data_IF_454914580276
#
_entry.id   IF_454914580276
#
_cell.length_a   1.000
_cell.length_b   1.000
_cell.length_c   1.000
_cell.angle_alpha   90.00
_cell.angle_beta   90.00
_cell.angle_gamma   90.00
#
_symmetry.space_group_name_H-M   'P 1'
#
loop_
_entity.id
_entity.type
_entity.pdbx_description
1 polymer ?
#
# COMPACT_ATOMS: atom_id res chain seq x y z
N UNK A 1 -24.09 19.19 11.29
CA UNK A 1 -23.27 19.34 9.97
C UNK A 1 -24.30 18.82 9.01
N UNK A 2 -23.72 19.54 7.92
CA UNK A 2 -25.14 19.57 6.50
C UNK A 2 -24.18 18.18 6.00
N UNK A 3 -25.20 17.44 5.67
CA UNK A 3 -25.17 16.10 4.82
C UNK A 3 -25.12 14.28 5.85
N UNK A 4 -24.75 14.70 7.09
CA UNK A 4 -24.74 13.38 8.07
C UNK A 4 -23.28 13.00 7.74
N UNK A 5 -22.00 13.76 7.59
CA UNK A 5 -21.39 13.40 7.36
C UNK A 5 -20.24 13.55 8.78
N UNK A 6 -19.48 12.70 9.19
CA UNK A 6 -18.44 13.45 10.08
C UNK A 6 -16.51 12.77 9.97
N UNK A 7 -16.15 14.01 9.75
CA UNK A 7 -14.62 14.40 8.87
C UNK A 7 -13.73 14.27 10.59
N UNK A 8 -12.56 12.97 10.03
CA UNK A 8 -11.47 12.36 11.25
C UNK A 8 -10.32 12.76 11.01
N UNK A 9 -9.47 13.17 11.22
CA UNK A 9 -8.27 12.94 11.42
C UNK A 9 -7.59 11.95 12.12
N UNK A 10 -7.12 10.98 11.76
CA UNK A 10 -6.33 9.78 12.27
C UNK A 10 -5.02 9.35 11.93
N UNK A 11 -4.24 9.31 13.20
CA UNK A 11 -3.14 9.04 13.45
C UNK A 11 -2.31 7.90 12.79
N UNK A 12 -1.98 7.79 11.09
CA UNK A 12 -1.49 6.40 10.19
C UNK A 12 -1.07 5.64 11.07
N UNK A 13 0.16 5.44 12.17
CA UNK A 13 1.04 4.89 12.67
C UNK A 13 -0.03 4.00 13.39
N UNK A 14 -0.53 4.97 14.47
CA UNK A 14 -1.54 3.43 15.64
C UNK A 14 -2.32 2.82 14.26
N UNK A 15 -2.98 3.99 13.74
CA UNK A 15 -4.22 2.85 12.82
C UNK A 15 -3.58 1.89 11.98
N UNK A 16 -2.56 1.66 11.04
CA UNK A 16 -1.53 0.65 10.75
C UNK A 16 -1.25 -0.21 11.50
N UNK A 17 -0.98 0.11 13.03
CA UNK A 17 -0.54 -1.00 13.69
C UNK A 17 -1.93 -1.92 13.98
N UNK A 18 -2.89 -0.88 14.61
CA UNK A 18 -4.35 -1.85 15.06
C UNK A 18 -4.61 -2.92 13.41
N UNK A 19 -4.58 -2.03 12.17
CA UNK A 19 -4.86 -2.94 11.25
C UNK A 19 -4.17 -4.28 11.19
N UNK A 20 -3.18 -4.15 11.25
CA UNK A 20 -1.99 -5.17 11.57
C UNK A 20 -2.59 -6.34 12.16
N UNK A 21 -2.94 -5.97 13.24
CA UNK A 21 -3.95 -6.80 14.87
C UNK A 21 -4.99 -7.21 13.98
N UNK A 22 -5.30 -6.90 13.68
CA UNK A 22 -6.75 -7.18 12.63
C UNK A 22 -6.58 -8.14 11.12
N UNK A 23 -5.50 -8.21 10.56
CA UNK A 23 -4.97 -9.10 9.24
C UNK A 23 -5.51 -10.43 9.48
N UNK A 24 -5.85 -11.52 10.44
CA UNK A 24 -6.03 -12.66 10.50
C UNK A 24 -7.15 -12.92 11.26
N UNK A 25 -8.03 -11.99 11.99
CA UNK A 25 -8.65 -11.77 12.66
C UNK A 25 -10.29 -12.27 11.93
N UNK A 26 -10.86 -13.09 13.15
CA UNK A 26 -12.14 -13.55 12.61
C UNK A 26 -13.28 -12.04 12.30
N UNK A 27 -13.53 -11.42 13.30
CA UNK A 27 -14.11 -10.11 13.09
C UNK A 27 -13.33 -8.86 13.39
N UNK A 28 -13.69 -8.01 12.88
CA UNK A 28 -12.91 -6.51 13.27
C UNK A 28 -14.12 -5.35 13.16
N UNK A 29 -14.29 -4.65 14.62
CA UNK A 29 -15.35 -4.10 14.78
C UNK A 29 -15.02 -2.49 15.03
N UNK A 30 -15.09 -1.19 13.92
CA UNK A 30 -14.69 -0.04 14.28
C UNK A 30 -15.35 1.16 14.76
N UNK A 31 -15.63 1.85 15.81
CA UNK A 31 -16.76 2.59 16.80
C UNK A 31 -15.64 3.79 17.10
N UNK A 32 -16.82 4.93 16.72
CA UNK A 32 -15.95 6.11 17.77
C UNK A 32 -16.89 6.14 19.10
N UNK A 33 -15.26 6.38 19.65
CA UNK A 33 -16.03 6.45 21.57
C UNK A 33 -15.37 7.81 22.09
N UNK A 34 -15.34 8.25 23.27
CA UNK A 34 -15.17 8.98 23.78
C UNK A 34 -14.47 8.93 25.51
N UNK A 35 -13.48 8.78 25.89
CA UNK A 35 -12.94 8.64 26.81
C UNK A 35 -12.00 9.58 27.74
N UNK A 36 -12.61 10.09 29.18
CA UNK A 36 -11.73 10.99 29.66
C UNK A 36 -12.09 12.57 28.82
N UNK A 37 -12.98 12.68 28.14
CA UNK A 37 -13.49 13.95 27.08
C UNK A 37 -12.66 13.69 25.87
N UNK A 38 -11.79 12.84 25.84
CA UNK A 38 -11.12 12.44 24.19
C UNK A 38 -11.54 11.62 23.56
N UNK A 39 -11.86 12.35 21.98
CA UNK A 39 -12.18 10.97 21.31
C UNK A 39 -11.52 10.13 20.56
N UNK A 40 -12.06 9.21 20.42
CA UNK A 40 -11.09 7.92 20.35
C UNK A 40 -11.84 7.25 18.73
N UNK A 41 -11.03 6.33 18.41
CA UNK A 41 -11.36 5.12 17.14
C UNK A 41 -11.30 4.20 18.24
N UNK A 42 -11.78 3.16 18.11
CA UNK A 42 -11.57 2.63 19.14
C UNK A 42 -11.94 1.20 17.74
N UNK A 43 -10.95 -0.25 17.65
CA UNK A 43 -10.94 -0.85 16.93
C UNK A 43 -11.11 -2.36 17.54
N UNK A 44 -12.12 -2.86 17.71
CA UNK A 44 -11.91 -4.18 18.61
C UNK A 44 -11.97 -5.07 17.75
N UNK A 45 -11.36 -6.07 17.59
CA UNK A 45 -10.63 -7.26 17.06
C UNK A 45 -10.74 -8.41 17.83
N UNK A 46 -11.21 -9.49 16.75
CA UNK A 46 -11.68 -10.67 17.43
C UNK A 46 -11.01 -12.09 17.06
N UNK A 47 -10.09 -12.48 17.44
CA UNK A 47 -9.06 -13.75 16.79
C UNK A 47 -9.43 -15.03 17.53
N UNK A 48 -9.07 -16.18 16.70
CA UNK A 48 -8.97 -17.50 17.39
C UNK A 48 -7.63 -17.76 17.63
N UNK A 49 -7.45 -18.39 19.03
CA UNK A 49 -6.30 -18.92 19.28
C UNK A 49 -5.85 -20.12 19.24
N UNK A 50 -5.30 -20.44 18.70
CA UNK A 50 -4.37 -21.90 17.69
C UNK A 50 -3.47 -21.71 19.07
N UNK A 51 -3.69 -22.67 20.19
CA UNK A 51 -2.50 -23.00 21.44
C UNK A 51 -1.48 -23.56 20.23
N UNK A 52 -0.26 -22.43 20.03
CA UNK A 52 0.69 -23.29 20.03
C UNK A 52 2.38 -23.13 20.99
N UNK A 53 1.52 -23.79 21.66
CA UNK A 53 2.84 -23.48 22.82
C UNK A 53 3.33 -25.10 22.79
N UNK A 54 4.80 -25.17 23.04
CA UNK A 54 5.31 -26.55 23.11
C UNK A 54 4.92 -27.43 24.53
N UNK A 55 4.65 -28.80 24.50
CA UNK A 55 4.25 -29.17 25.76
C UNK A 55 4.88 -28.39 27.03
N UNK A 56 4.77 -27.66 28.23
CA UNK A 56 5.26 -27.80 28.89
C UNK A 56 5.47 -29.36 30.01
N UNK A 57 6.84 -29.69 30.01
CA UNK A 57 7.66 -30.81 30.72
C UNK A 57 6.57 -30.90 32.17
N UNK A 58 5.97 -31.97 32.25
CA UNK A 58 5.65 -32.27 33.59
C UNK A 58 6.87 -32.62 33.99
N UNK A 59 6.93 -32.17 35.36
CA UNK A 59 7.88 -32.14 36.42
C UNK A 59 7.29 -33.18 37.52
N UNK A 60 7.52 -34.53 37.06
CA UNK A 60 7.65 -35.84 38.48
C UNK A 60 8.63 -36.69 37.97
N UNK A 61 9.80 -36.58 38.62
CA UNK A 61 9.95 -38.27 39.95
C UNK A 61 11.44 -37.75 40.42
N UNK A 62 11.55 -37.20 41.63
CA UNK A 62 12.24 -37.89 42.47
C UNK A 62 12.21 -38.67 43.19
N UNK A 63 13.42 -38.70 44.10
CA UNK A 63 13.53 -40.30 45.10
C UNK A 63 12.87 -41.58 44.29
N UNK A 64 14.04 -42.84 43.88
CA UNK A 64 15.53 -43.08 44.73
C UNK A 64 14.92 -44.02 45.36
N UNK A 65 15.94 -45.38 45.47
CA UNK A 65 15.51 -46.79 45.69
C UNK A 65 15.88 -47.69 45.48
N UNK A 66 17.39 -48.68 46.19
CA UNK A 66 17.02 -49.98 45.55
C UNK A 66 16.40 -51.13 46.08
N UNK A 67 16.40 -52.29 45.42
CA UNK A 67 15.80 -53.42 46.48
C UNK A 67 15.31 -54.48 45.58
N UNK A 68 16.24 -55.79 45.30
CA UNK A 68 15.77 -57.12 45.01
C UNK A 68 14.42 -57.61 45.56
N UNK A 69 14.31 -58.80 44.40
CA UNK A 69 13.74 -59.67 45.25
C UNK A 69 12.19 -60.01 44.85
N UNK A 70 11.50 -61.23 44.46
CA UNK A 70 10.26 -61.83 45.07
C UNK A 70 8.59 -61.60 45.36
N UNK A 71 8.64 -62.58 44.46
CA UNK A 71 7.23 -63.26 44.80
C UNK A 71 5.87 -62.79 44.42
N UNK A 72 4.80 -63.02 43.72
CA UNK A 72 3.15 -63.21 44.39
C UNK A 72 2.80 -62.56 44.29
N UNK A 73 1.27 -62.40 43.81
CA UNK A 73 0.18 -61.72 44.35
C UNK A 73 -1.07 -61.64 43.16
N UNK A 74 -1.64 -62.77 42.90
CA UNK A 74 -3.02 -62.71 42.27
C UNK A 74 -3.59 -62.04 43.30
N UNK A 75 -4.50 -61.14 42.85
CA UNK A 75 -6.11 -60.84 43.54
C UNK A 75 -6.94 -59.83 42.60
N UNK A 76 -7.92 -60.46 42.51
CA UNK A 76 -8.66 -59.88 41.00
C UNK A 76 -9.77 -58.67 41.93
N UNK A 77 -10.79 -58.29 40.69
CA UNK A 77 -11.65 -57.01 41.20
C UNK A 77 -11.24 -55.93 41.61
N UNK A 78 -11.20 -54.82 41.00
CA UNK A 78 -11.39 -53.22 41.28
C UNK A 78 -11.95 -52.45 39.63
N UNK A 79 -13.28 -52.27 40.09
CA UNK A 79 -14.06 -51.54 38.95
C UNK A 79 -13.07 -50.69 37.96
N UNK A 80 -13.09 -51.07 36.56
CA UNK A 80 -12.43 -50.54 35.78
C UNK A 80 -13.03 -49.08 35.66
N UNK A 81 -13.16 -47.98 36.16
CA UNK A 81 -14.30 -46.58 36.03
C UNK A 81 -13.18 -45.94 34.95
N UNK A 82 -13.64 -46.11 33.83
CA UNK A 82 -13.89 -45.66 32.61
C UNK A 82 -14.29 -44.28 32.63
N UNK A 83 -13.57 -43.20 33.27
CA UNK A 83 -13.36 -41.90 33.49
C UNK A 83 -12.30 -41.04 34.02
N UNK A 84 -11.91 -41.10 32.61
CA UNK A 84 -10.99 -40.19 32.25
C UNK A 84 -10.12 -39.80 31.04
N UNK A 85 -10.26 -40.33 30.30
CA UNK A 85 -10.28 -40.49 28.50
C UNK A 85 -10.82 -38.63 27.83
N UNK A 86 -11.87 -38.74 28.26
CA UNK A 86 -12.71 -37.56 27.97
C UNK A 86 -12.44 -36.64 28.34
N UNK A 87 -11.68 -35.93 29.51
CA UNK A 87 -11.83 -35.00 30.25
C UNK A 87 -9.81 -34.01 29.67
N UNK A 88 -9.44 -34.28 29.05
CA UNK A 88 -8.31 -34.18 27.73
C UNK A 88 -8.65 -34.14 26.73
N UNK A 89 -9.37 -34.49 26.15
CA UNK A 89 -10.06 -33.74 24.88
C UNK A 89 -10.91 -33.08 24.42
N UNK A 90 -11.26 -32.57 25.81
CA UNK A 90 -12.76 -31.56 25.58
C UNK A 90 -11.95 -29.80 26.06
N UNK A 91 -10.76 -30.12 26.40
CA UNK A 91 -9.89 -28.94 26.77
C UNK A 91 -9.21 -28.08 25.41
N UNK A 92 -8.86 -28.57 24.42
CA UNK A 92 -8.53 -27.59 23.47
C UNK A 92 -9.61 -26.97 22.70
N UNK A 93 -10.68 -26.12 23.86
CA UNK A 93 -11.86 -25.20 23.71
C UNK A 93 -11.12 -24.03 22.49
N UNK A 94 -11.32 -23.98 21.21
CA UNK A 94 -10.89 -23.09 20.38
C UNK A 94 -11.09 -21.49 21.17
N UNK A 95 -10.34 -20.96 21.71
CA UNK A 95 -10.29 -19.85 23.02
C UNK A 95 -10.09 -18.82 21.60
N UNK A 96 -11.45 -17.87 22.00
CA UNK A 96 -11.46 -16.77 21.24
C UNK A 96 -10.77 -15.41 21.83
N UNK A 97 -9.90 -14.98 21.17
CA UNK A 97 -9.15 -13.61 21.94
C UNK A 97 -9.89 -12.12 21.42
N UNK A 98 -10.49 -11.27 22.41
CA UNK A 98 -10.64 -10.18 22.08
C UNK A 98 -10.00 -8.89 22.46
N UNK A 99 -9.01 -8.05 21.28
CA UNK A 99 -8.13 -7.06 21.50
C UNK A 99 -9.10 -5.50 21.40
N UNK A 100 -9.16 -5.11 21.81
CA UNK A 100 -9.43 -3.28 21.65
C UNK A 100 -8.63 -2.58 21.82
N UNK A 101 -8.03 -1.88 20.52
CA UNK A 101 -7.08 -0.61 20.56
C UNK A 101 -8.01 0.33 19.90
N UNK A 102 -7.54 1.41 21.19
CA UNK A 102 -8.14 2.97 21.31
C UNK A 102 -7.15 3.81 20.24
N UNK A 103 -7.54 4.51 19.23
CA UNK A 103 -6.35 5.56 18.54
C UNK A 103 -6.82 6.99 19.03
N UNK A 104 -6.22 7.71 19.53
CA UNK A 104 -6.53 8.97 19.71
C UNK A 104 -6.64 9.78 18.32
N UNK A 105 -8.05 10.31 17.55
CA UNK A 105 -7.99 11.17 16.78
C UNK A 105 -9.05 12.57 16.98
N UNK A 106 -8.80 13.21 15.88
CA UNK A 106 -9.64 14.34 15.94
C UNK A 106 -10.74 14.75 15.06
N UNK A 107 -11.90 15.32 15.73
CA UNK A 107 -13.16 15.37 15.16
C UNK A 107 -12.73 16.97 14.11
N UNK A 108 -12.93 16.98 13.05
CA UNK A 108 -12.69 18.34 12.46
C UNK A 108 -14.24 18.99 11.89
N UNK A 109 -14.11 20.16 12.18
CA UNK A 109 -15.44 21.14 11.82
C UNK A 109 -14.97 20.99 10.18
N UNK A 110 -16.62 21.24 9.94
CA UNK A 110 -16.76 21.13 8.23
C UNK A 110 -15.99 22.33 7.76
N UNK A 111 -15.87 23.60 8.65
CA UNK A 111 -15.37 24.70 7.75
C UNK A 111 -13.88 24.44 7.14
N UNK A 112 -13.49 23.97 8.17
CA UNK A 112 -11.38 22.80 8.19
C UNK A 112 -11.59 22.25 7.12
N UNK A 113 -12.37 21.15 6.87
CA UNK A 113 -12.47 20.41 5.47
C UNK A 113 -13.00 21.02 4.59
N UNK A 114 -13.83 22.29 4.11
CA UNK A 114 -13.69 23.22 2.67
C UNK A 114 -12.50 22.92 2.34
N UNK A 115 -11.27 23.14 2.46
CA UNK A 115 -10.05 23.48 1.51
C UNK A 115 -9.64 21.97 1.52
N UNK A 116 -10.00 21.05 1.79
CA UNK A 116 -9.77 19.80 1.53
C UNK A 116 -10.63 18.90 0.96
N UNK A 117 -10.22 19.66 -0.80
CA UNK A 117 -10.84 18.93 -1.76
C UNK A 117 -9.39 18.09 -3.08
N UNK A 118 -10.08 17.36 -3.88
CA UNK A 118 -9.04 17.11 -5.00
C UNK A 118 -8.65 18.04 -5.58
N UNK A 119 -7.88 18.40 -5.92
CA UNK A 119 -6.59 19.47 -6.53
C UNK A 119 -7.65 19.54 -8.58
N UNK A 120 -7.61 20.86 -8.32
CA UNK A 120 -8.16 20.88 -9.56
C UNK A 120 -6.91 20.90 -10.52
N UNK A 121 -7.00 20.13 -11.95
CA UNK A 121 -6.09 19.81 -12.84
C UNK A 121 -6.19 20.14 -13.76
N UNK A 122 -5.49 20.37 -15.14
CA UNK A 122 -5.49 20.95 -16.76
C UNK A 122 -6.13 19.19 -16.92
N UNK A 123 -6.54 19.76 -18.04
CA UNK A 123 -7.03 18.13 -18.97
C UNK A 123 -5.61 17.44 -19.50
N UNK A 124 -5.52 16.23 -18.70
CA UNK A 124 -4.04 15.84 -19.60
C UNK A 124 -3.90 15.46 -21.03
N UNK A 125 -2.19 15.74 -21.27
CA UNK A 125 -2.11 15.68 -22.22
C UNK A 125 -1.83 14.00 -23.41
N UNK A 126 -1.91 13.24 -22.12
CA UNK A 126 -1.57 11.77 -22.17
C UNK A 126 -2.14 11.43 -21.19
N UNK A 127 -2.73 9.68 -21.41
CA UNK A 127 -3.03 8.85 -20.81
C UNK A 127 -2.53 7.93 -21.12
N UNK A 128 -2.12 6.82 -20.52
CA UNK A 128 -1.33 5.36 -20.75
C UNK A 128 -1.27 4.41 -19.26
N UNK A 129 -1.67 3.21 -19.30
CA UNK A 129 -1.47 1.96 -18.49
C UNK A 129 -0.42 1.89 -18.36
N UNK A 130 0.31 2.25 -17.21
CA UNK A 130 1.38 1.74 -16.64
C UNK A 130 1.86 0.11 -16.60
N UNK A 131 3.09 -0.18 -16.52
CA UNK A 131 3.78 -1.12 -16.75
C UNK A 131 4.21 -1.50 -15.48
N UNK A 132 3.99 -2.92 -15.11
CA UNK A 132 4.29 -3.34 -13.60
C UNK A 132 4.85 -2.55 -12.60
N UNK A 133 4.36 -2.01 -11.95
CA UNK A 133 5.50 -0.53 -11.09
C UNK A 133 6.07 -1.34 -9.91
N UNK A 134 6.35 -2.42 -9.77
CA UNK A 134 7.26 -2.90 -9.12
C UNK A 134 8.70 -2.86 -9.84
N UNK A 135 8.36 -3.70 -11.14
CA UNK A 135 9.45 -3.48 -11.96
C UNK A 135 10.27 -2.14 -12.26
N UNK A 136 9.20 -1.17 -12.29
CA UNK A 136 9.22 0.37 -12.66
C UNK A 136 9.74 0.81 -11.56
N UNK A 137 9.53 0.75 -10.45
CA UNK A 137 10.57 0.59 -9.01
C UNK A 137 11.90 0.63 -9.04
N UNK A 138 12.17 -0.38 -9.38
CA UNK A 138 13.46 -1.43 -9.49
C UNK A 138 14.46 -0.13 -10.52
N UNK A 139 13.75 -0.43 -11.38
CA UNK A 139 14.53 0.59 -12.06
C UNK A 139 14.62 1.92 -12.20
N UNK A 140 13.44 3.13 -11.57
CA UNK A 140 13.91 4.14 -10.62
C UNK A 140 14.30 4.12 -9.81
N UNK A 141 14.43 3.01 -8.61
CA UNK A 141 15.38 3.26 -7.64
C UNK A 141 17.05 3.17 -8.32
N UNK A 142 17.45 2.24 -9.28
CA UNK A 142 18.51 2.06 -9.28
C UNK A 142 19.12 3.62 -10.30
N UNK A 143 18.19 4.00 -10.96
CA UNK A 143 18.44 5.81 -11.58
C UNK A 143 19.12 6.36 -10.59
N UNK A 144 17.74 6.89 -9.71
CA UNK A 144 18.07 7.59 -8.16
C UNK A 144 19.53 6.62 -7.54
N UNK A 145 19.83 5.98 -7.16
CA UNK A 145 21.22 5.69 -6.67
C UNK A 145 22.27 5.94 -7.52
N UNK A 146 22.36 5.75 -8.52
CA UNK A 146 23.58 6.07 -9.84
C UNK A 146 23.56 6.95 -10.13
N UNK A 147 22.63 8.52 -9.97
CA UNK A 147 22.70 9.85 -9.94
C UNK A 147 23.72 10.53 -8.54
N UNK A 148 22.97 9.33 -7.04
CA UNK A 148 23.60 9.78 -5.77
C UNK A 148 24.83 9.45 -5.93
N UNK A 149 25.34 8.39 -6.59
CA UNK A 149 26.86 7.59 -6.44
C UNK A 149 27.87 8.88 -7.34
N UNK A 150 27.53 9.53 -8.80
CA UNK A 150 27.89 10.89 -9.30
C UNK A 150 28.11 11.83 -8.48
N UNK A 151 27.17 12.76 -7.47
CA UNK A 151 27.22 13.22 -6.73
C UNK A 151 28.36 13.27 -5.38
N UNK A 152 28.40 11.86 -4.55
CA UNK A 152 29.19 11.81 -4.10
C UNK A 152 30.76 11.77 -4.26
N UNK A 153 31.13 12.00 -4.99
CA UNK A 153 32.44 12.28 -5.78
C UNK A 153 33.09 13.44 -5.28
N UNK A 154 32.48 14.60 -5.48
CA UNK A 154 32.69 15.83 -5.60
C UNK A 154 31.74 17.21 -4.40
N UNK A 155 31.89 17.05 -3.09
CA UNK A 155 31.52 17.29 -2.01
C UNK A 155 32.04 16.42 -0.72
N UNK A 156 32.79 17.08 0.36
CA UNK A 156 32.93 16.77 1.75
C UNK A 156 32.90 18.47 1.69
N UNK A 157 31.20 18.26 2.38
CA UNK A 157 30.26 19.06 3.45
C UNK A 157 29.30 18.91 3.72
N UNK A 158 29.19 19.12 5.20
CA UNK A 158 28.30 18.86 6.02
C UNK A 158 27.31 20.21 6.07
N UNK A 159 25.64 19.74 5.28
CA UNK A 159 24.71 20.38 5.21
C UNK A 159 24.61 20.82 4.01
N UNK A 160 24.40 19.78 3.24
CA UNK A 160 23.46 20.43 1.59
C UNK A 160 21.93 19.74 1.87
N UNK A 161 21.11 20.53 1.84
CA UNK A 161 19.34 19.91 2.19
C UNK A 161 18.95 18.95 0.93
N UNK A 162 19.26 17.52 1.12
CA UNK A 162 19.46 16.60 0.23
C UNK A 162 18.48 16.49 -0.61
N UNK A 163 18.82 17.14 -1.64
CA UNK A 163 18.28 17.52 -3.46
C UNK A 163 18.37 15.74 -3.58
N UNK A 164 17.25 15.04 -3.60
CA UNK A 164 17.26 13.55 -4.14
C UNK A 164 17.25 14.03 -6.04
N UNK A 165 17.76 12.73 -6.84
CA UNK A 165 17.69 13.39 -8.25
C UNK A 165 16.66 13.20 -9.20
N UNK A 166 16.50 14.57 -9.71
CA UNK A 166 15.52 14.96 -10.54
C UNK A 166 15.48 13.61 -11.86
N UNK A 167 14.19 12.80 -11.88
CA UNK A 167 13.84 12.35 -13.47
C UNK A 167 12.67 12.67 -13.68
N UNK A 168 12.86 12.27 -15.14
CA UNK A 168 11.97 12.81 -16.01
C UNK A 168 11.53 11.57 -16.54
N UNK A 169 9.75 11.79 -16.18
CA UNK A 169 8.53 10.93 -16.98
C UNK A 169 8.06 11.30 -18.18
N UNK A 170 8.23 10.96 -19.26
CA UNK A 170 7.68 11.15 -20.72
C UNK A 170 6.65 9.72 -21.20
N UNK A 171 5.48 10.31 -21.62
CA UNK A 171 4.03 9.57 -21.79
C UNK A 171 3.84 10.24 -23.39
N UNK A 172 3.51 8.73 -24.03
CA UNK A 172 2.84 9.62 -25.47
C UNK A 172 1.08 8.57 -25.69
N UNK A 173 1.02 8.78 -27.20
CA UNK A 173 -0.29 8.36 -27.11
C UNK A 173 -0.31 7.36 -28.00
N UNK A 174 1.02 6.78 -28.05
CA UNK A 174 1.05 5.33 -28.58
C UNK A 174 1.46 3.95 -28.21
N UNK A 175 1.43 4.02 -26.84
CA UNK A 175 1.89 3.01 -25.99
C UNK A 175 2.91 2.88 -25.76
N UNK A 176 3.97 3.66 -25.64
CA UNK A 176 5.22 4.75 -25.21
C UNK A 176 5.52 5.57 -24.01
N UNK A 177 6.13 4.51 -23.03
CA UNK A 177 6.42 5.37 -21.73
C UNK A 177 8.23 5.66 -21.62
N UNK A 178 8.40 6.48 -21.54
CA UNK A 178 9.59 6.49 -20.97
C UNK A 178 10.51 7.38 -19.68
N UNK A 179 11.12 6.64 -19.09
CA UNK A 179 11.98 7.47 -18.02
C UNK A 179 12.91 7.71 -17.85
N UNK A 180 13.79 8.75 -17.78
CA UNK A 180 14.84 9.09 -18.18
C UNK A 180 15.39 9.95 -16.94
N UNK A 181 17.34 10.09 -16.26
CA UNK A 181 17.73 10.72 -15.62
C UNK A 181 18.88 11.72 -16.47
N UNK A 182 19.08 12.47 -16.60
CA UNK A 182 20.13 13.34 -16.99
C UNK A 182 20.75 14.20 -15.68
N UNK A 183 22.27 13.93 -15.84
CA UNK A 183 22.95 14.83 -14.72
C UNK A 183 23.98 15.00 -15.45
N UNK A 184 25.24 15.86 -15.40
CA UNK A 184 26.73 16.34 -16.00
C UNK A 184 27.33 15.09 -15.96
N UNK A 185 27.48 14.15 -15.66
CA UNK A 185 28.48 12.81 -16.00
C UNK A 185 27.42 11.74 -16.68
N UNK A 186 26.33 11.79 -16.58
CA UNK A 186 25.52 10.76 -17.30
C UNK A 186 24.41 11.15 -17.36
N UNK A 187 23.63 10.23 -18.96
CA UNK A 187 22.42 10.59 -19.09
C UNK A 187 22.08 8.82 -19.54
N UNK A 188 21.07 8.51 -18.62
CA UNK A 188 20.43 7.28 -18.78
C UNK A 188 18.56 7.24 -19.14
N UNK A 189 18.07 6.43 -19.76
CA UNK A 189 16.73 6.24 -20.39
C UNK A 189 16.69 4.98 -20.54
N UNK A 190 15.32 4.75 -20.02
CA UNK A 190 14.92 3.38 -20.19
C UNK A 190 13.47 3.83 -21.17
N UNK A 191 13.49 3.20 -21.84
CA UNK A 191 11.60 3.27 -22.60
C UNK A 191 11.10 2.04 -22.75
N UNK A 192 9.55 2.02 -22.70
CA UNK A 192 8.67 0.95 -22.55
C UNK A 192 7.80 1.24 -23.76
N UNK A 193 7.32 -0.31 -24.58
CA UNK A 193 6.60 0.48 -25.89
C UNK A 193 5.65 -0.97 -25.54
N UNK A 194 4.29 -0.45 -26.52
CA UNK A 194 3.09 -1.92 -26.33
C UNK A 194 2.58 -1.53 -25.20
N UNK A 195 2.07 -0.44 -24.48
CA UNK A 195 1.67 -0.32 -23.28
C UNK A 195 -0.11 0.03 -24.26
N UNK A 196 -0.81 0.27 -23.45
CA UNK A 196 -2.18 0.85 -23.41
C UNK A 196 -2.68 2.12 -23.36
N UNK A 197 -2.99 3.37 -23.96
CA UNK A 197 -3.58 3.99 -23.77
C UNK A 197 -5.08 4.07 -23.86
N UNK A 198 -5.86 4.52 -22.60
CA UNK A 198 -7.42 4.02 -22.50
C UNK A 198 -7.78 5.02 -23.33
N UNK A 199 -9.28 4.78 -23.59
CA UNK A 199 -10.27 6.41 -24.61
C UNK A 199 -10.95 6.57 -23.58
N UNK A 200 -11.13 7.80 -23.63
CA UNK A 200 -11.77 8.82 -22.84
C UNK A 200 -13.41 8.76 -23.27
N UNK A 201 -14.27 8.28 -22.35
CA UNK A 201 -15.81 8.89 -22.38
C UNK A 201 -15.94 10.42 -22.66
N UNK A 202 -17.09 10.04 -23.92
CA UNK A 202 -16.88 11.45 -24.77
C UNK A 202 -18.15 12.47 -24.03
N UNK A 203 -18.89 11.40 -23.26
CA UNK A 203 -19.58 12.01 -22.37
C UNK A 203 -19.12 12.82 -20.92
N UNK A 204 -17.95 12.44 -20.83
CA UNK A 204 -17.49 13.11 -19.48
C UNK A 204 -16.73 14.28 -19.70
N UNK A 205 -16.54 14.22 -21.37
CA UNK A 205 -15.64 15.55 -21.59
C UNK A 205 -15.94 16.84 -21.53
N UNK A 206 -15.78 17.74 -20.92
CA UNK A 206 -16.57 18.97 -21.04
C UNK A 206 -16.74 19.83 -22.44
N UNK A 207 -15.42 20.07 -22.75
CA UNK A 207 -15.55 20.20 -24.13
C UNK A 207 -15.21 19.76 -25.42
N UNK A 208 -16.48 18.58 -25.21
CA UNK A 208 -15.69 17.58 -26.16
C UNK A 208 -14.72 16.90 -26.58
N UNK A 209 -14.52 15.43 -27.28
CA UNK A 209 -13.28 14.80 -27.55
C UNK A 209 -12.61 15.47 -28.72
N UNK A 210 -12.74 16.07 -29.53
CA UNK A 210 -12.33 16.26 -30.86
C UNK A 210 -10.90 17.70 -30.33
N UNK A 211 -11.01 18.43 -29.36
CA UNK A 211 -10.63 19.37 -28.96
C UNK A 211 -9.77 19.48 -27.62
N UNK A 212 -9.82 17.99 -27.13
CA UNK A 212 -8.90 17.36 -25.81
C UNK A 212 -7.97 17.21 -26.43
N UNK A 213 -6.99 17.45 -25.03
CA UNK A 213 -5.15 17.46 -25.84
C UNK A 213 -4.80 16.29 -26.00
N UNK A 214 -5.26 15.16 -25.71
CA UNK A 214 -4.94 13.95 -25.79
C UNK A 214 -5.90 13.38 -26.75
N UNK A 215 -6.22 14.15 -27.58
CA UNK A 215 -6.65 13.82 -29.32
C UNK A 215 -5.31 13.96 -29.78
N UNK A 216 -5.31 15.56 -29.71
CA UNK A 216 -4.19 16.03 -30.72
C UNK A 216 -2.67 15.76 -30.50
N UNK A 217 -2.41 14.54 -29.32
CA UNK A 217 -1.81 14.26 -29.15
C UNK A 217 -1.49 12.92 -29.88
N UNK A 218 -2.34 12.40 -30.13
CA UNK A 218 -3.06 10.82 -30.84
C UNK A 218 -2.12 11.04 -32.23
N UNK A 219 -2.49 12.11 -32.77
CA UNK A 219 -1.66 12.52 -34.26
C UNK A 219 -0.08 12.83 -34.43
N UNK A 220 0.11 12.91 -33.52
CA UNK A 220 1.63 13.40 -33.14
C UNK A 220 2.16 12.49 -32.63
N UNK A 221 2.93 11.99 -32.79
CA UNK A 221 4.62 10.78 -32.92
C UNK A 221 4.53 9.21 -33.22
N UNK A 222 4.85 8.42 -32.81
CA UNK A 222 5.07 6.88 -33.37
C UNK A 222 5.24 5.54 -32.32
N UNK A 223 4.32 4.82 -32.59
CA UNK A 223 4.52 4.27 -31.80
C UNK A 223 5.85 2.97 -31.75
N UNK A 224 7.33 3.49 -31.63
CA UNK A 224 8.28 2.77 -31.30
C UNK A 224 8.91 3.61 -30.63
N UNK A 225 8.18 4.86 -30.57
CA UNK A 225 9.12 5.95 -29.44
C UNK A 225 10.32 6.74 -29.82
N UNK A 226 10.75 6.27 -31.40
CA UNK A 226 11.69 7.17 -32.05
C UNK A 226 11.75 8.96 -31.81
N UNK A 227 10.32 8.94 -32.14
CA UNK A 227 9.85 10.40 -32.87
C UNK A 227 9.94 11.56 -31.44
N UNK A 228 10.73 12.51 -31.62
CA UNK A 228 11.27 13.68 -30.73
C UNK A 228 9.53 14.56 -30.32
N UNK A 229 8.26 14.32 -31.29
CA UNK A 229 7.03 14.56 -30.89
C UNK A 229 6.26 13.63 -30.30
N UNK A 230 4.98 14.29 -29.91
CA UNK A 230 3.88 13.46 -28.94
C UNK A 230 4.55 12.98 -27.56
N UNK A 231 5.30 13.76 -26.94
CA UNK A 231 5.46 13.59 -26.05
C UNK A 231 5.04 14.48 -24.66
N UNK A 232 4.39 13.56 -23.89
CA UNK A 232 3.66 14.55 -22.59
C UNK A 232 5.04 14.66 -21.25
N UNK A 233 5.83 15.23 -21.00
CA UNK A 233 6.90 14.95 -20.41
C UNK A 233 6.40 15.53 -18.84
N UNK A 234 6.83 14.93 -17.82
CA UNK A 234 6.49 15.52 -15.95
C UNK A 234 8.00 15.45 -15.71
N UNK A 235 8.46 16.26 -14.75
CA UNK A 235 9.62 15.68 -13.59
C UNK A 235 9.32 15.79 -12.53
N UNK A 236 9.68 14.69 -11.98
CA UNK A 236 9.52 14.49 -10.63
C UNK A 236 11.10 14.07 -9.64
N UNK A 237 10.52 14.19 -8.30
CA UNK A 237 11.68 14.08 -7.48
C UNK A 237 11.61 12.34 -7.52
N UNK A 238 13.26 11.81 -7.38
CA UNK A 238 13.26 10.22 -7.01
C UNK A 238 13.26 9.68 -6.30
N UNK A 239 13.18 10.23 -4.72
CA UNK A 239 12.50 9.58 -3.63
C UNK A 239 11.10 9.66 -3.76
N UNK A 240 10.33 10.57 -3.58
CA UNK A 240 8.87 10.84 -3.61
C UNK A 240 8.19 9.99 -4.78
N UNK A 241 9.26 9.61 -6.04
CA UNK A 241 8.23 8.80 -6.85
C UNK A 241 8.25 7.60 -6.40
N UNK A 242 9.53 6.93 -5.75
CA UNK A 242 10.01 5.59 -4.83
C UNK A 242 9.04 5.48 -4.60
N UNK A 243 8.70 6.31 -3.82
CA UNK A 243 7.83 6.26 -2.24
C UNK A 243 6.49 5.88 -3.16
N UNK A 244 5.71 6.56 -4.47
CA UNK A 244 4.49 6.70 -5.07
C UNK A 244 4.33 5.14 -5.91
N UNK A 245 5.33 4.61 -6.13
CA UNK A 245 5.36 3.06 -6.79
C UNK A 245 5.33 1.79 -5.80
N UNK A 246 5.73 2.07 -4.34
CA UNK A 246 5.17 1.36 -3.56
C UNK A 246 3.99 0.80 -3.69
N UNK A 247 2.72 1.66 -3.54
CA UNK A 247 1.72 1.07 -3.80
C UNK A 247 1.44 0.33 -5.05
N UNK A 248 2.64 -0.59 -5.96
CA UNK A 248 2.89 -1.84 -6.60
C UNK A 248 2.29 -2.61 -5.92
N UNK A 249 2.42 -2.88 -5.29
CA UNK A 249 2.31 -3.94 -3.38
C UNK A 249 0.87 -4.58 -3.67
N UNK A 250 -0.21 -3.37 -3.87
CA UNK A 250 -1.84 -3.72 -3.73
C UNK A 250 -2.06 -4.54 -4.68
N UNK A 251 -1.37 -4.57 -6.10
CA UNK A 251 -1.56 -5.16 -7.61
C UNK A 251 -2.43 -4.36 -8.26
N UNK A 252 -2.84 -4.76 -9.25
CA UNK A 252 -4.26 -4.04 -9.35
C UNK A 252 -3.45 -3.10 -11.06
N UNK A 253 -4.50 -2.57 -11.76
CA UNK A 253 -4.05 -1.67 -13.04
C UNK A 253 -4.16 -0.26 -12.74
N UNK A 254 -2.93 0.36 -13.36
CA UNK A 254 -2.61 1.84 -13.14
C UNK A 254 -2.76 2.45 -14.28
N UNK A 255 -3.46 3.72 -14.17
CA UNK A 255 -3.91 4.55 -15.18
C UNK A 255 -2.48 6.10 -14.97
N UNK A 256 -2.00 6.46 -16.19
CA UNK A 256 -1.14 7.69 -15.52
C UNK A 256 -1.51 8.41 -16.57
N UNK A 257 -1.96 9.76 -16.02
CA UNK A 257 -2.52 11.08 -17.08
C UNK A 257 -1.34 12.14 -16.60
N UNK A 258 -0.60 12.25 -17.85
CA UNK A 258 0.41 13.39 -17.93
C UNK A 258 0.02 14.49 -18.35
N UNK A 259 -0.33 15.43 -17.64
CA UNK A 259 -0.60 17.14 -17.72
C UNK A 259 0.96 17.72 -17.93
N UNK A 260 1.47 17.78 -19.38
CA UNK A 260 2.66 18.15 -20.22
C UNK A 260 3.65 19.15 -18.87
N UNK A 261 4.41 19.22 -18.37
CA UNK A 261 4.93 20.22 -17.88
C UNK A 261 4.66 20.47 -16.11
N UNK A 262 4.01 20.44 -15.86
CA UNK A 262 2.74 20.65 -14.44
C UNK A 262 2.27 19.68 -14.04
N UNK A 263 1.90 18.28 -14.65
CA UNK A 263 1.71 17.39 -13.16
C UNK A 263 1.08 15.61 -14.08
N UNK A 264 1.65 15.42 -12.87
CA UNK A 264 1.10 13.61 -13.12
C UNK A 264 0.44 13.04 -12.13
N UNK A 265 -0.97 12.76 -12.79
CA UNK A 265 -2.22 11.99 -11.94
C UNK A 265 -1.87 10.26 -11.86
N UNK A 266 -2.15 9.69 -10.94
CA UNK A 266 -2.01 8.43 -11.19
C UNK A 266 -3.40 7.79 -10.52
N UNK A 267 -4.30 7.17 -10.99
CA UNK A 267 -5.47 6.22 -10.86
C UNK A 267 -4.70 4.66 -10.62
N UNK A 268 -4.54 4.95 -9.45
CA UNK A 268 -4.64 3.33 -8.90
C UNK A 268 -6.08 2.48 -9.05
N UNK A 269 -6.13 1.30 -9.73
CA UNK A 269 -7.13 0.56 -9.27
C UNK A 269 -6.71 -0.46 -8.29
N UNK A 270 -7.48 -0.60 -7.15
CA UNK A 270 -7.13 -2.20 -6.31
C UNK A 270 -8.43 -2.51 -6.53
N UNK A 271 -7.94 -4.14 -7.16
CA UNK A 271 -9.41 -5.11 -7.50
C UNK A 271 -9.08 -5.71 -5.67
N UNK A 272 -10.74 -5.64 -5.28
CA UNK A 272 -11.39 -6.22 -4.49
C UNK A 272 -11.81 -7.59 -5.26
N UNK A 273 -11.26 -8.73 -4.43
CA UNK A 273 -11.13 -10.68 -4.94
C UNK A 273 -12.86 -10.61 -4.84
N UNK A 274 -13.62 -9.30 -4.48
CA UNK A 274 -15.30 -9.83 -3.92
C UNK A 274 -15.80 -8.90 -4.71
N UNK A 275 -16.41 -10.08 -5.23
CA UNK A 275 -18.22 -9.65 -7.00
C UNK A 275 -19.23 -9.19 -6.04
N UNK A 276 -19.15 -7.39 -5.97
CA UNK A 276 -19.95 -6.76 -5.63
C UNK A 276 -19.48 -5.49 -4.88
N UNK A 277 -18.37 -5.37 -4.45
CA UNK A 277 -17.92 -4.45 -3.84
C UNK A 277 -17.59 -3.79 -5.31
N UNK A 278 -17.38 -2.31 -5.17
CA UNK A 278 -17.34 -1.55 -6.44
C UNK A 278 -15.77 -1.39 -6.98
N UNK A 279 -15.27 -1.30 -7.62
CA UNK A 279 -13.77 -0.87 -7.51
C UNK A 279 -13.12 0.49 -7.23
N UNK A 280 -12.38 -0.01 -5.80
CA UNK A 280 -11.34 1.30 -5.32
C UNK A 280 -10.41 1.59 -6.01
N UNK A 281 -10.06 2.86 -6.10
CA UNK A 281 -9.41 4.03 -6.57
C UNK A 281 -8.74 4.73 -5.90
N UNK A 282 -7.24 4.67 -5.81
CA UNK A 282 -6.31 5.28 -5.10
C UNK A 282 -5.96 6.32 -5.97
N UNK A 283 -6.36 7.31 -5.68
CA UNK A 283 -5.38 9.12 -6.62
C UNK A 283 -4.03 8.88 -6.05
N UNK A 284 -2.98 9.33 -6.92
CA UNK A 284 -1.81 10.60 -6.10
C UNK A 284 -1.76 12.01 -7.37
N UNK A 285 -1.58 12.86 -7.02
CA UNK A 285 -0.81 13.96 -7.89
C UNK A 285 0.02 14.22 -7.59
N UNK A 286 0.78 14.66 -8.26
CA UNK A 286 2.90 14.79 -7.98
C UNK A 286 2.84 16.41 -9.41
N UNK A 287 2.62 17.11 -8.58
CA UNK A 287 3.14 18.33 -9.26
C UNK A 287 4.92 18.36 -9.96
N UNK A 288 5.14 18.64 -11.22
CA UNK A 288 5.99 18.75 -11.81
C UNK A 288 6.60 19.63 -11.22
N UNK A 289 8.32 19.16 -11.23
CA UNK A 289 9.09 20.93 -10.99
C UNK A 289 9.48 21.11 -12.44
N UNK A 290 9.87 23.00 -12.42
CA UNK A 290 10.26 23.49 -13.67
C UNK A 290 11.63 23.06 -14.10
N UNK A 291 11.55 22.89 -15.01
CA UNK A 291 12.92 22.46 -15.97
C UNK A 291 14.44 23.97 -15.26
#
# INVERSE_FOLDING_TARGET
APNNTINLEVPLAPLQRALKSAQNAIAANIRLTKKDNIPLLSLTITTSTINSGPPSASAFNARGGAGEDGTDGFDASSEFREESVEAFSSRAQDRETTVTQDIPIRVLAPASVEGLHEPVCRDPDVHITLPNLVQLKSISDRFTKLALSTKSSTRTGFNSSTSSPKLELSGNMHGCLRLSLNTDSLRISSLWTGLENPELDPDQVADGLDNHPSTRMKGLGDSAGQSDEGWATVRVEGRDWGRVLSVGRLGGRVIACFCHEHALVLYVFIGGEESGVGESVLTYYISSYSA
#
